data_IF_190988316862
#
_entry.id   IF_190988316862
#
_cell.length_a   1.000
_cell.length_b   1.000
_cell.length_c   1.000
_cell.angle_alpha   90.00
_cell.angle_beta   90.00
_cell.angle_gamma   90.00
#
_symmetry.space_group_name_H-M   'P 1'
#
loop_
_entity.id
_entity.type
_entity.pdbx_description
1 polymer ?
#
# COMPACT_ATOMS: atom_id res chain seq x y z
N UNK A 1 -30.10 -30.23 -24.32
CA UNK A 1 -28.47 -30.35 -24.81
C UNK A 1 -28.34 -29.55 -24.42
N UNK A 2 -26.66 -29.36 -23.79
CA UNK A 2 -25.66 -28.31 -23.50
C UNK A 2 -24.71 -28.33 -24.67
N UNK A 3 -24.89 -27.34 -25.44
CA UNK A 3 -23.69 -26.56 -26.92
C UNK A 3 -22.49 -26.92 -25.79
N UNK A 4 -21.89 -27.70 -26.68
CA UNK A 4 -20.61 -27.38 -25.66
C UNK A 4 -19.82 -25.51 -26.83
N UNK A 5 -19.80 -24.83 -26.30
CA UNK A 5 -19.13 -23.79 -26.67
C UNK A 5 -17.59 -24.29 -26.86
N UNK A 6 -17.14 -24.22 -28.46
CA UNK A 6 -16.20 -24.73 -29.12
C UNK A 6 -14.78 -23.32 -28.26
N UNK A 7 -13.92 -23.45 -27.73
CA UNK A 7 -13.14 -22.54 -27.08
C UNK A 7 -12.58 -21.40 -28.15
N UNK A 8 -12.94 -20.13 -27.71
CA UNK A 8 -12.53 -19.05 -28.81
C UNK A 8 -11.09 -19.20 -29.24
N UNK A 9 -10.34 -19.87 -28.64
CA UNK A 9 -8.92 -19.92 -28.58
C UNK A 9 -9.04 -21.43 -30.13
N UNK A 10 -9.71 -21.92 -30.36
CA UNK A 10 -9.83 -22.92 -31.43
C UNK A 10 -10.32 -22.16 -32.81
N UNK A 11 -10.98 -21.41 -32.79
CA UNK A 11 -11.34 -20.54 -33.83
C UNK A 11 -9.91 -19.20 -34.55
N UNK A 12 -8.90 -19.37 -33.56
CA UNK A 12 -8.31 -18.22 -33.96
C UNK A 12 -7.03 -18.90 -35.32
N UNK A 13 -6.46 -17.87 -36.30
CA UNK A 13 -5.57 -17.92 -36.95
C UNK A 13 -3.94 -18.82 -36.06
N UNK A 14 -3.59 -19.96 -36.93
CA UNK A 14 -2.26 -20.06 -36.32
C UNK A 14 -1.14 -19.23 -35.61
N UNK A 15 -0.75 -17.67 -36.27
CA UNK A 15 -0.20 -16.72 -35.47
C UNK A 15 -0.43 -16.40 -34.58
N UNK A 16 -2.04 -16.01 -34.42
CA UNK A 16 -2.79 -15.38 -33.34
C UNK A 16 -2.78 -16.23 -31.80
N UNK A 17 -2.50 -17.76 -32.66
CA UNK A 17 -2.87 -18.98 -31.05
C UNK A 17 -1.12 -18.88 -31.08
N UNK A 18 -0.08 -18.88 -31.49
CA UNK A 18 1.27 -18.90 -31.28
C UNK A 18 1.56 -17.88 -30.19
N UNK A 19 1.00 -16.38 -30.88
CA UNK A 19 1.12 -15.38 -30.34
C UNK A 19 0.59 -15.31 -28.61
N UNK A 20 -1.14 -16.18 -28.16
CA UNK A 20 -1.30 -16.02 -27.08
C UNK A 20 -0.47 -16.86 -26.48
N UNK A 21 0.05 -18.09 -27.01
CA UNK A 21 1.05 -19.24 -26.53
C UNK A 21 1.78 -18.62 -25.48
N UNK A 22 2.73 -18.17 -26.22
CA UNK A 22 3.92 -17.46 -26.18
C UNK A 22 3.40 -16.12 -24.81
N UNK A 23 2.17 -15.87 -24.78
CA UNK A 23 1.85 -14.57 -23.66
C UNK A 23 1.44 -15.06 -22.72
N UNK A 24 0.84 -16.55 -22.69
CA UNK A 24 0.59 -17.95 -21.27
C UNK A 24 1.78 -18.13 -20.81
N UNK A 25 2.80 -18.51 -21.49
CA UNK A 25 4.51 -18.81 -21.40
C UNK A 25 4.80 -17.69 -20.09
N UNK A 26 4.60 -17.01 -20.68
CA UNK A 26 5.37 -15.38 -20.23
C UNK A 26 4.80 -15.04 -18.73
N UNK A 27 3.61 -15.16 -18.92
CA UNK A 27 2.51 -14.21 -18.06
C UNK A 27 2.40 -16.29 -16.79
N UNK A 28 2.86 -16.98 -17.35
CA UNK A 28 3.05 -18.37 -16.41
C UNK A 28 4.48 -18.06 -15.88
N UNK A 29 5.63 -18.04 -16.65
CA UNK A 29 6.68 -17.65 -15.80
C UNK A 29 6.45 -16.55 -14.50
N UNK A 30 5.97 -15.19 -14.96
CA UNK A 30 5.54 -14.22 -14.18
C UNK A 30 4.89 -14.53 -12.33
N UNK A 31 4.09 -15.47 -12.85
CA UNK A 31 3.24 -15.81 -12.15
C UNK A 31 4.13 -16.60 -10.93
N UNK A 32 5.01 -17.65 -11.74
CA UNK A 32 5.76 -18.61 -10.71
C UNK A 32 6.69 -17.67 -10.06
N UNK A 33 7.17 -16.69 -10.80
CA UNK A 33 8.79 -16.25 -10.09
C UNK A 33 8.20 -14.95 -8.94
N UNK A 34 6.77 -15.34 -8.82
CA UNK A 34 6.25 -13.94 -7.49
C UNK A 34 5.82 -15.10 -6.66
N UNK A 35 4.84 -16.30 -6.91
CA UNK A 35 4.42 -16.99 -6.21
C UNK A 35 5.78 -17.86 -5.75
N UNK A 36 6.73 -18.41 -6.82
CA UNK A 36 7.55 -19.09 -5.40
C UNK A 36 8.49 -18.70 -3.78
N UNK A 37 8.95 -17.03 -4.25
CA UNK A 37 9.20 -16.89 -2.50
C UNK A 37 8.44 -16.27 -1.90
N UNK A 38 7.17 -16.09 -2.05
CA UNK A 38 5.75 -15.63 -1.30
C UNK A 38 5.66 -17.31 -0.21
N UNK A 39 5.51 -18.61 -1.50
CA UNK A 39 5.58 -20.14 -0.59
C UNK A 39 6.79 -20.52 0.43
N UNK A 40 7.80 -19.76 -0.38
CA UNK A 40 9.17 -19.97 0.57
C UNK A 40 8.94 -19.62 2.14
N UNK A 41 8.42 -18.40 2.09
CA UNK A 41 8.04 -17.70 2.89
C UNK A 41 7.22 -18.23 4.07
N UNK A 42 6.06 -18.38 3.42
CA UNK A 42 5.06 -18.92 4.39
C UNK A 42 5.79 -20.68 4.94
N UNK A 43 5.94 -21.05 3.86
CA UNK A 43 6.96 -22.96 4.42
C UNK A 43 7.86 -22.72 5.46
N UNK A 44 8.81 -21.84 5.48
CA UNK A 44 9.98 -21.29 6.08
C UNK A 44 9.39 -20.41 7.68
N UNK A 45 8.22 -20.31 8.01
CA UNK A 45 7.77 -19.36 9.01
C UNK A 45 7.37 -20.83 9.61
N UNK A 46 7.25 -21.68 9.68
CA UNK A 46 6.71 -23.37 10.19
C UNK A 46 8.20 -23.75 10.49
N UNK A 47 9.26 -23.29 10.40
CA UNK A 47 10.26 -24.57 10.17
C UNK A 47 11.26 -23.71 11.26
N UNK A 48 11.75 -23.69 12.35
CA UNK A 48 13.13 -23.76 12.91
C UNK A 48 14.29 -23.69 12.00
N UNK A 49 14.94 -22.51 12.83
CA UNK A 49 16.37 -21.99 11.91
C UNK A 49 17.35 -22.93 11.19
N UNK A 50 17.51 -23.53 12.63
CA UNK A 50 18.30 -24.79 12.49
C UNK A 50 18.36 -25.74 11.63
N UNK A 51 17.32 -26.37 11.10
CA UNK A 51 16.80 -26.68 10.42
C UNK A 51 16.94 -26.61 9.08
N UNK A 52 16.33 -25.34 9.16
CA UNK A 52 16.04 -24.63 7.83
C UNK A 52 17.53 -24.22 7.01
N UNK A 53 18.54 -24.08 7.90
CA UNK A 53 19.33 -23.54 7.48
C UNK A 53 20.76 -24.87 7.09
N UNK A 54 20.27 -26.22 7.84
CA UNK A 54 20.97 -27.16 7.00
C UNK A 54 20.45 -27.88 6.04
N UNK A 55 19.00 -28.24 5.95
CA UNK A 55 18.52 -29.04 5.29
C UNK A 55 17.72 -28.11 4.18
N UNK A 56 17.27 -27.30 4.23
CA UNK A 56 16.96 -26.35 3.05
C UNK A 56 14.93 -26.18 4.00
N UNK A 57 14.20 -25.95 2.82
CA UNK A 57 12.95 -26.35 3.16
C UNK A 57 12.64 -28.20 3.21
N UNK A 58 11.99 -28.43 4.14
CA UNK A 58 11.48 -29.61 4.77
C UNK A 58 10.09 -30.02 4.28
N UNK A 59 9.53 -30.66 4.00
CA UNK A 59 7.74 -31.15 4.16
C UNK A 59 7.86 -32.19 5.30
N UNK A 60 8.50 -32.00 5.96
CA UNK A 60 8.75 -33.23 7.24
C UNK A 60 7.38 -32.45 8.13
N UNK A 61 6.52 -32.85 8.30
CA UNK A 61 5.89 -31.71 9.36
C UNK A 61 5.81 -32.31 10.66
N UNK A 62 6.84 -32.98 10.77
CA UNK A 62 7.00 -33.34 12.38
C UNK A 62 8.18 -32.21 13.07
N UNK A 63 9.00 -31.62 12.13
CA UNK A 63 9.98 -30.31 12.30
C UNK A 63 9.06 -28.96 11.72
N UNK A 64 7.67 -28.58 11.80
CA UNK A 64 7.06 -27.78 12.18
C UNK A 64 6.84 -27.01 13.44
N UNK A 65 6.73 -25.97 13.47
CA UNK A 65 6.48 -25.46 15.02
C UNK A 65 5.82 -23.87 14.99
N UNK A 66 5.79 -23.98 15.67
CA UNK A 66 4.88 -22.36 15.75
C UNK A 66 5.50 -21.25 16.91
N UNK A 67 6.47 -22.00 17.33
CA UNK A 67 7.00 -21.12 18.34
C UNK A 67 7.61 -19.71 17.70
N UNK A 68 7.75 -19.21 16.55
CA UNK A 68 7.90 -17.88 15.42
C UNK A 68 6.63 -17.19 15.85
N UNK A 69 5.62 -17.36 15.82
CA UNK A 69 4.29 -17.12 15.91
C UNK A 69 4.11 -16.32 17.24
N UNK A 70 4.40 -17.61 18.42
CA UNK A 70 3.83 -17.54 19.77
C UNK A 70 4.57 -16.54 20.13
N UNK A 71 6.35 -16.46 19.73
CA UNK A 71 7.48 -15.02 20.48
C UNK A 71 6.97 -13.80 19.90
N UNK A 72 6.62 -13.95 18.15
CA UNK A 72 5.85 -12.56 17.82
C UNK A 72 4.87 -12.00 18.53
N UNK A 73 4.21 -12.58 18.57
CA UNK A 73 2.14 -12.76 19.52
C UNK A 73 2.41 -12.27 20.64
N UNK A 74 3.69 -12.90 21.77
CA UNK A 74 3.47 -12.60 23.21
C UNK A 74 4.57 -11.17 22.99
N UNK A 75 4.75 -10.67 22.12
CA UNK A 75 5.80 -9.01 22.43
C UNK A 75 4.38 -8.00 22.72
N UNK A 76 4.21 -7.45 23.46
CA UNK A 76 3.08 -6.24 23.36
C UNK A 76 3.45 -5.07 22.54
N UNK A 77 4.78 -5.20 22.20
CA UNK A 77 5.25 -3.57 22.00
C UNK A 77 4.07 -4.06 20.09
N UNK A 78 4.72 -5.18 19.81
CA UNK A 78 4.19 -5.67 18.12
C UNK A 78 2.23 -5.29 17.91
N UNK A 79 1.69 -5.90 19.17
CA UNK A 79 -0.04 -5.23 19.32
C UNK A 79 -0.14 -3.19 19.77
N UNK A 80 0.82 -2.90 19.98
CA UNK A 80 1.01 -1.34 20.32
C UNK A 80 1.12 -0.86 19.18
N UNK A 81 2.11 -1.59 18.04
CA UNK A 81 2.85 -0.88 16.65
C UNK A 81 1.57 -1.29 15.60
N UNK A 82 0.65 -2.46 15.93
CA UNK A 82 -0.65 -3.07 15.03
C UNK A 82 -1.50 -2.46 15.59
N UNK A 83 -1.77 -1.73 16.25
CA UNK A 83 -2.60 -0.55 16.88
C UNK A 83 -2.55 0.64 16.20
N UNK A 84 -1.37 1.46 16.20
CA UNK A 84 -0.87 3.04 15.66
C UNK A 84 -0.75 2.49 14.27
N UNK A 85 -0.42 1.80 13.40
CA UNK A 85 -0.23 1.40 11.77
C UNK A 85 -1.49 1.41 11.38
N UNK A 86 -2.91 0.65 12.06
CA UNK A 86 -3.73 1.00 11.49
C UNK A 86 -4.68 2.12 12.01
N UNK A 87 -4.38 2.74 13.09
CA UNK A 87 -5.11 4.26 13.26
C UNK A 87 -4.10 5.30 12.01
N UNK A 88 -2.94 4.79 11.85
CA UNK A 88 -2.36 5.82 11.04
C UNK A 88 -2.91 5.82 10.10
N UNK A 89 -2.82 4.49 9.00
CA UNK A 89 -2.93 4.33 8.06
C UNK A 89 -4.67 4.97 7.55
N UNK A 90 -5.33 4.67 8.53
CA UNK A 90 -6.74 5.03 8.52
C UNK A 90 -7.25 6.25 8.19
N UNK A 91 -6.43 7.38 9.38
CA UNK A 91 -6.38 8.64 9.61
C UNK A 91 -5.30 9.46 8.51
N UNK A 92 -4.37 8.98 7.81
CA UNK A 92 -3.90 9.15 6.81
C UNK A 92 -4.41 8.72 5.51
N UNK A 93 -5.45 7.78 5.14
CA UNK A 93 -5.82 7.53 4.32
C UNK A 93 -7.04 8.43 4.24
N UNK A 94 -8.11 9.14 5.60
CA UNK A 94 -9.34 9.60 5.04
C UNK A 94 -8.63 11.30 4.70
N UNK A 95 -7.78 11.60 5.35
CA UNK A 95 -6.94 13.13 5.54
C UNK A 95 -6.88 13.40 3.77
N UNK A 96 -5.64 12.14 3.20
CA UNK A 96 -5.20 12.03 1.90
C UNK A 96 -6.57 12.17 0.99
N UNK A 97 -7.14 11.30 1.00
CA UNK A 97 -8.51 11.16 -0.30
C UNK A 97 -9.32 12.33 -0.26
N UNK A 98 -9.53 13.05 1.17
CA UNK A 98 -10.49 14.36 1.35
C UNK A 98 -9.73 15.82 0.83
N UNK A 99 -8.08 15.71 1.28
CA UNK A 99 -7.43 16.67 0.62
C UNK A 99 -7.30 16.18 -1.08
N UNK A 100 -6.62 15.27 -1.61
CA UNK A 100 -6.96 14.88 -2.76
C UNK A 100 -8.11 15.29 -3.83
N UNK A 101 -9.01 14.89 -3.34
CA UNK A 101 -10.33 14.88 -4.20
C UNK A 101 -10.55 16.82 -3.90
N UNK A 102 -10.84 17.96 -3.52
CA UNK A 102 -10.87 18.96 -2.87
C UNK A 102 -9.92 19.52 -3.77
N UNK A 103 -8.53 19.63 -3.74
CA UNK A 103 -7.83 19.82 -4.68
C UNK A 103 -8.02 19.34 -6.14
N UNK A 104 -8.28 17.98 -6.78
CA UNK A 104 -8.68 17.65 -7.87
C UNK A 104 -9.86 18.31 -8.65
N UNK A 105 -10.91 18.95 -7.87
CA UNK A 105 -11.83 19.44 -8.65
C UNK A 105 -12.16 20.78 -8.82
N UNK A 106 -11.38 21.76 -8.15
CA UNK A 106 -11.35 22.95 -9.17
C UNK A 106 -10.20 23.11 -10.42
N UNK A 107 -9.15 22.03 -9.89
CA UNK A 107 -8.31 21.75 -11.42
C UNK A 107 -8.97 20.99 -12.05
N UNK A 108 -10.25 20.23 -12.50
CA UNK A 108 -10.81 20.19 -13.47
C UNK A 108 -11.67 20.86 -14.37
N UNK A 109 -11.67 21.66 -13.27
CA UNK A 109 -13.06 23.00 -14.19
C UNK A 109 -12.64 23.79 -15.00
N UNK A 110 -12.87 23.88 -16.37
CA UNK A 110 -12.33 24.56 -17.52
C UNK A 110 -12.48 26.21 -17.33
N UNK A 111 -13.38 26.80 -16.34
CA UNK A 111 -13.84 28.01 -15.87
C UNK A 111 -13.22 28.69 -14.62
N UNK A 112 -12.43 27.59 -14.05
CA UNK A 112 -11.13 27.81 -12.98
C UNK A 112 -10.14 28.73 -13.55
N UNK A 113 -10.07 30.17 -13.92
CA UNK A 113 -9.08 30.95 -13.74
C UNK A 113 -7.76 30.90 -13.50
N UNK A 114 -7.37 30.43 -12.62
CA UNK A 114 -6.08 29.87 -11.76
C UNK A 114 -5.50 28.38 -12.35
N UNK A 115 -6.06 27.71 -12.98
CA UNK A 115 -5.91 26.36 -13.30
C UNK A 115 -4.40 26.39 -13.86
N UNK A 116 -4.54 26.90 -15.00
CA UNK A 116 -2.74 27.41 -15.36
C UNK A 116 -1.38 27.37 -14.46
N UNK A 117 -1.78 28.69 -13.99
CA UNK A 117 -0.80 28.65 -12.19
C UNK A 117 -0.65 27.60 -11.23
N UNK A 118 -1.89 27.24 -11.07
CA UNK A 118 -1.60 25.86 -9.80
C UNK A 118 -0.95 24.72 -10.17
N UNK A 119 -1.62 24.29 -11.91
CA UNK A 119 -0.56 23.04 -12.05
C UNK A 119 0.72 23.18 -12.44
N UNK A 120 1.05 24.67 -12.90
CA UNK A 120 2.26 24.40 -12.71
C UNK A 120 3.17 24.86 -11.20
N UNK A 121 2.79 24.91 -10.27
CA UNK A 121 3.29 25.04 -9.11
C UNK A 121 2.95 23.67 -8.87
N UNK A 122 2.11 23.03 -8.93
CA UNK A 122 1.83 21.80 -8.49
C UNK A 122 3.31 20.64 -9.21
N UNK A 123 2.88 20.71 -10.48
CA UNK A 123 4.29 20.25 -10.97
C UNK A 123 5.44 20.13 -11.03
N UNK A 124 5.84 21.30 -10.25
CA UNK A 124 7.05 22.11 -9.83
C UNK A 124 7.51 21.23 -8.49
N UNK A 125 6.38 21.13 -7.43
CA UNK A 125 6.43 21.02 -6.10
C UNK A 125 6.62 19.21 -6.40
N UNK A 126 6.36 18.30 -7.66
CA UNK A 126 6.63 17.03 -7.95
C UNK A 126 7.84 16.81 -8.05
N UNK A 127 8.64 17.33 -8.61
CA UNK A 127 9.79 16.95 -9.34
C UNK A 127 10.87 17.65 -7.90
N UNK A 128 10.73 18.91 -7.32
CA UNK A 128 11.84 19.98 -6.41
C UNK A 128 11.14 19.59 -5.03
N UNK A 129 11.42 19.02 -4.34
CA UNK A 129 11.38 18.29 -2.89
C UNK A 129 12.35 19.55 -2.17
N UNK A 130 12.11 20.06 -0.70
CA UNK A 130 12.65 20.32 -0.15
C UNK A 130 13.83 19.46 0.24
N UNK A 131 13.73 18.21 0.57
CA UNK A 131 14.81 16.93 1.11
C UNK A 131 14.67 16.95 3.13
N UNK A 132 15.16 16.05 3.06
CA UNK A 132 14.86 15.50 4.85
C UNK A 132 15.05 15.93 5.41
N UNK A 133 16.45 16.99 5.20
CA UNK A 133 17.15 18.20 6.45
C UNK A 133 15.67 19.42 6.77
N UNK A 134 15.53 19.62 5.65
CA UNK A 134 14.64 21.10 5.59
C UNK A 134 13.31 20.73 6.37
N UNK A 135 12.62 19.82 6.00
CA UNK A 135 11.42 18.97 6.24
C UNK A 135 11.12 18.69 7.62
N UNK A 136 12.71 18.02 8.40
CA UNK A 136 12.77 18.09 9.69
C UNK A 136 12.59 19.22 10.43
N UNK A 137 13.60 20.00 10.03
CA UNK A 137 13.15 21.58 10.95
C UNK A 137 12.15 22.05 10.42
N UNK A 138 11.46 22.35 9.51
CA UNK A 138 10.25 22.69 9.55
C UNK A 138 8.64 21.88 10.93
N UNK A 139 9.27 20.45 10.40
CA UNK A 139 8.25 19.54 11.43
C UNK A 139 8.67 20.10 12.74
N UNK A 140 10.04 19.78 13.46
CA UNK A 140 10.55 20.53 14.67
C UNK A 140 9.92 21.96 15.09
N UNK A 141 10.18 22.70 13.87
CA UNK A 141 9.72 24.20 14.47
C UNK A 141 8.43 24.57 14.42
N UNK A 142 7.43 23.50 13.82
CA UNK A 142 6.05 23.19 14.32
C UNK A 142 5.78 22.56 15.76
N UNK A 143 6.73 21.98 15.86
CA UNK A 143 6.48 20.94 17.07
C UNK A 143 5.91 19.81 17.65
N UNK A 144 5.81 19.35 15.92
CA UNK A 144 5.47 18.43 16.20
C UNK A 144 5.96 17.43 16.04
N UNK A 145 7.47 17.26 16.30
CA UNK A 145 8.30 16.02 16.53
C UNK A 145 7.21 14.83 17.91
N UNK A 146 7.33 13.96 18.02
CA UNK A 146 6.86 13.06 18.38
C UNK A 146 5.37 13.10 18.66
N UNK A 147 4.58 13.31 17.90
CA UNK A 147 3.26 13.43 17.66
C UNK A 147 3.08 12.98 16.40
N UNK A 148 1.91 12.18 16.11
CA UNK A 148 0.84 11.59 14.87
C UNK A 148 0.78 12.60 13.79
N UNK A 149 0.64 13.73 14.06
CA UNK A 149 1.19 14.92 13.10
C UNK A 149 1.89 15.24 12.47
N UNK A 150 3.42 14.63 12.51
CA UNK A 150 4.55 14.60 12.01
C UNK A 150 4.46 13.47 10.80
N UNK A 151 4.01 12.30 11.04
CA UNK A 151 3.90 11.48 10.12
C UNK A 151 2.51 11.57 9.28
N UNK A 152 1.37 12.68 9.51
CA UNK A 152 -0.33 12.18 9.13
C UNK A 152 -0.13 13.46 7.81
N UNK A 153 0.31 14.52 8.03
CA UNK A 153 0.32 16.18 7.71
C UNK A 153 1.18 15.92 6.55
N UNK A 154 2.57 15.61 6.46
CA UNK A 154 3.91 16.42 5.55
C UNK A 154 3.32 15.27 4.16
N UNK A 155 2.85 14.20 4.25
CA UNK A 155 2.28 13.43 3.08
C UNK A 155 1.17 13.31 2.42
N UNK A 156 -0.07 14.13 3.27
CA UNK A 156 -1.30 13.83 3.17
C UNK A 156 -1.72 14.23 1.58
N UNK A 157 -0.98 15.36 0.99
CA UNK A 157 -1.22 15.78 0.04
C UNK A 157 -0.23 14.82 -1.52
N UNK A 158 -0.80 14.22 -2.02
CA UNK A 158 0.25 13.98 -3.44
C UNK A 158 -0.55 14.57 -4.69
N UNK A 159 0.38 15.22 -5.65
CA UNK A 159 -0.12 16.14 -6.92
C UNK A 159 -0.34 14.57 -7.71
N UNK A 160 0.59 13.60 -7.78
CA UNK A 160 0.29 12.33 -8.54
C UNK A 160 -1.02 11.97 -8.04
N UNK A 161 -1.29 11.90 -7.10
CA UNK A 161 -3.23 11.51 -6.71
C UNK A 161 -4.19 12.37 -7.13
N UNK A 162 -4.12 13.48 -6.76
CA UNK A 162 -4.59 15.06 -7.15
C UNK A 162 -4.71 14.49 -9.04
N UNK A 163 -3.64 14.67 -9.81
CA UNK A 163 -4.01 14.25 -11.34
C UNK A 163 -4.64 13.91 -11.93
N UNK A 164 -4.38 12.32 -11.39
CA UNK A 164 -5.82 11.44 -11.42
C UNK A 164 -7.18 11.82 -11.13
N UNK A 165 -7.34 12.05 -10.08
CA UNK A 165 -8.45 12.15 -9.66
C UNK A 165 -9.08 13.49 -10.65
N UNK A 166 -8.13 14.41 -10.86
CA UNK A 166 -8.48 15.26 -11.44
C UNK A 166 -8.98 14.81 -13.79
N UNK A 167 -8.30 13.82 -14.01
CA UNK A 167 -8.48 13.19 -14.98
C UNK A 167 -9.48 12.27 -14.93
N UNK A 168 -10.13 11.70 -14.42
CA UNK A 168 -11.68 11.23 -13.55
C UNK A 168 -12.32 12.14 -13.88
N UNK A 169 -12.11 12.84 -12.98
CA UNK A 169 -12.86 13.96 -12.87
C UNK A 169 -13.59 14.89 -14.71
N UNK A 170 -12.38 14.91 -15.12
CA UNK A 170 -12.62 15.65 -16.91
C UNK A 170 -13.19 14.57 -17.64
N UNK A 171 -13.16 12.78 -17.47
CA UNK A 171 -13.83 12.18 -18.18
C UNK A 171 -15.46 11.96 -17.59
N UNK A 172 -15.75 12.34 -16.78
CA UNK A 172 -17.49 12.45 -16.68
C UNK A 172 -18.01 13.29 -17.65
N UNK A 173 -19.43 12.88 -18.16
CA UNK A 173 -19.99 13.91 -19.08
C UNK A 173 -20.47 15.60 -18.34
N UNK A 174 -20.45 16.06 -19.37
CA UNK A 174 -20.60 17.81 -18.28
C UNK A 174 -22.30 17.52 -18.39
N UNK A 175 -22.92 16.84 -19.53
CA UNK A 175 -24.62 16.98 -19.02
C UNK A 175 -24.93 16.59 -17.67
N UNK A 176 -23.96 16.12 -16.73
CA UNK A 176 -24.50 15.79 -15.33
C UNK A 176 -24.17 16.77 -14.47
N UNK A 177 -23.43 17.59 -15.29
CA UNK A 177 -23.39 19.14 -14.15
C UNK A 177 -24.12 19.87 -15.01
N UNK A 178 -24.71 20.41 -16.39
CA UNK A 178 -25.53 20.96 -16.53
C UNK A 178 -26.70 20.54 -15.89
N UNK A 179 -27.41 19.53 -16.15
CA UNK A 179 -28.61 18.91 -15.13
C UNK A 179 -28.89 19.80 -13.68
N UNK A 180 -28.01 19.49 -12.81
CA UNK A 180 -27.90 19.62 -11.71
C UNK A 180 -27.98 21.47 -11.88
N UNK A 181 -27.11 22.30 -12.53
CA UNK A 181 -27.39 23.56 -12.20
C UNK A 181 -28.97 24.33 -13.06
N UNK A 182 -28.98 23.44 -13.62
CA UNK A 182 -31.18 23.48 -13.81
C UNK A 182 -31.67 23.07 -13.44
N UNK A 183 -31.47 22.41 -12.62
CA UNK A 183 -32.42 21.91 -11.00
C UNK A 183 -31.73 22.36 -9.71
N UNK A 184 -31.04 23.64 -10.30
CA UNK A 184 -30.91 24.74 -8.96
C UNK A 184 -29.54 24.54 -7.91
N UNK A 185 -29.10 23.08 -7.90
CA UNK A 185 -28.21 22.44 -7.45
C UNK A 185 -26.53 23.83 -7.19
N UNK A 186 -26.29 24.09 -6.32
CA UNK A 186 -25.17 24.66 -5.86
C UNK A 186 -23.86 23.87 -6.02
N UNK A 187 -22.83 24.53 -6.34
CA UNK A 187 -21.31 23.52 -7.03
C UNK A 187 -21.07 22.57 -5.57
N UNK A 188 -21.02 23.09 -4.34
CA UNK A 188 -21.11 22.44 -3.17
C UNK A 188 -22.26 20.61 -2.89
N UNK A 189 -23.36 21.04 -3.76
CA UNK A 189 -24.06 20.08 -3.72
C UNK A 189 -24.07 18.97 -4.83
N UNK A 190 -23.61 19.96 -6.04
CA UNK A 190 -23.06 19.04 -7.20
C UNK A 190 -21.94 18.13 -6.82
N UNK A 191 -20.67 18.75 -6.48
CA UNK A 191 -19.83 18.08 -5.83
C UNK A 191 -19.57 17.23 -4.92
N UNK A 192 -20.66 17.23 -3.51
CA UNK A 192 -20.79 16.07 -2.09
C UNK A 192 -21.32 14.83 -2.96
N UNK A 193 -22.91 15.22 -3.45
CA UNK A 193 -23.87 14.50 -3.93
C UNK A 193 -24.16 13.87 -5.23
N UNK A 194 -23.76 14.51 -6.44
CA UNK A 194 -23.63 13.81 -7.53
C UNK A 194 -22.60 13.48 -7.80
N UNK A 195 -21.15 14.09 -8.01
CA UNK A 195 -19.84 13.81 -8.56
C UNK A 195 -18.72 12.52 -7.65
N UNK A 196 -19.14 13.13 -6.17
CA UNK A 196 -18.20 12.53 -5.52
C UNK A 196 -18.92 10.70 -5.51
N UNK A 197 -20.73 10.79 -5.26
CA UNK A 197 -20.67 9.24 -5.55
C UNK A 197 -20.20 8.27 -7.22
N UNK A 198 -20.47 9.47 -8.00
CA UNK A 198 -20.13 8.70 -9.02
C UNK A 198 -18.36 8.22 -9.88
N UNK A 199 -17.79 9.10 -8.59
CA UNK A 199 -16.41 9.00 -8.47
C UNK A 199 -15.91 7.80 -7.37
N UNK A 200 -16.90 7.02 -7.04
CA UNK A 200 -16.34 5.98 -5.69
C UNK A 200 -15.08 5.21 -6.03
N UNK A 201 -15.17 4.43 -7.83
CA UNK A 201 -13.94 4.13 -8.13
C UNK A 201 -12.44 4.43 -7.86
N UNK A 202 -12.51 5.98 -8.13
CA UNK A 202 -10.99 6.31 -8.70
C UNK A 202 -11.23 6.73 -6.82
N UNK A 203 -12.22 7.48 -6.12
CA UNK A 203 -12.10 7.23 -5.00
C UNK A 203 -11.60 6.13 -3.44
N UNK A 204 -11.74 4.71 -4.06
CA UNK A 204 -11.34 3.46 -3.11
C UNK A 204 -10.22 3.22 -4.13
N UNK A 205 -9.65 4.18 -5.02
CA UNK A 205 -8.20 3.38 -5.40
C UNK A 205 -7.25 4.45 -4.95
N UNK A 206 -7.50 5.45 -4.68
CA UNK A 206 -6.33 6.06 -4.33
C UNK A 206 -6.60 6.01 -2.40
N UNK A 207 -8.06 5.89 -2.01
CA UNK A 207 -7.58 5.39 -0.67
C UNK A 207 -6.86 3.84 -0.27
N UNK A 208 -6.94 3.05 -1.46
CA UNK A 208 -5.95 2.20 -1.13
C UNK A 208 -4.68 2.03 -1.07
N UNK A 209 -4.16 2.88 -1.95
CA UNK A 209 -2.96 3.72 -2.33
C UNK A 209 -2.17 4.10 -1.19
N UNK A 210 -3.26 5.02 -0.35
CA UNK A 210 -2.79 5.94 0.41
C UNK A 210 -2.56 4.82 1.77
N UNK A 211 -3.49 4.18 2.01
CA UNK A 211 -3.65 2.84 3.31
C UNK A 211 -2.65 1.93 3.02
N UNK A 212 -2.09 1.78 2.09
CA UNK A 212 -1.16 0.40 1.73
C UNK A 212 -0.09 0.95 2.00
N UNK A 213 0.39 2.58 1.60
CA UNK A 213 1.57 3.27 1.78
C UNK A 213 2.02 3.53 3.04
N UNK A 214 0.91 4.00 3.95
CA UNK A 214 0.79 4.18 5.24
C UNK A 214 1.03 3.33 5.95
N UNK A 215 0.64 1.90 5.80
CA UNK A 215 1.35 1.07 6.40
C UNK A 215 1.83 0.32 6.68
N UNK A 216 2.93 0.54 5.29
CA UNK A 216 4.59 0.00 5.20
C UNK A 216 5.23 0.87 5.05
N UNK A 217 5.21 2.30 5.70
CA UNK A 217 5.60 3.23 5.98
C UNK A 217 6.15 3.34 7.53
N UNK A 218 7.86 3.40 7.68
CA UNK A 218 8.97 2.85 8.67
C UNK A 218 9.46 4.65 8.98
N UNK A 219 9.84 4.92 7.92
CA UNK A 219 11.11 6.23 7.71
C UNK A 219 10.51 7.47 8.79
N UNK A 220 9.63 7.67 8.10
CA UNK A 220 8.96 8.74 8.71
C UNK A 220 8.79 8.96 10.45
N UNK A 221 8.20 7.74 10.48
CA UNK A 221 8.21 6.92 11.97
C UNK A 221 9.47 6.65 12.99
N UNK A 222 10.44 6.58 12.50
CA UNK A 222 11.82 5.99 12.92
C UNK A 222 12.31 7.77 12.78
N UNK A 223 11.96 9.02 11.96
CA UNK A 223 13.06 10.18 12.35
C UNK A 223 11.96 10.81 13.19
N UNK A 224 11.10 11.10 13.07
CA UNK A 224 10.03 11.69 14.22
C UNK A 224 8.99 11.50 15.13
N UNK A 225 9.04 10.02 15.63
CA UNK A 225 8.80 9.48 17.01
C UNK A 225 9.88 9.04 17.85
N UNK A 226 9.61 9.26 18.74
CA UNK A 226 10.88 9.03 20.02
C UNK A 226 10.21 8.15 21.12
N UNK A 227 8.86 8.14 21.10
CA UNK A 227 8.08 7.33 22.72
C UNK A 227 7.93 5.80 21.38
N UNK A 228 7.93 5.02 22.25
CA UNK A 228 7.76 3.27 21.83
C UNK A 228 6.45 3.12 21.66
N UNK A 229 5.35 4.00 22.75
CA UNK A 229 4.12 3.46 22.30
C UNK A 229 3.72 4.16 21.18
N UNK A 230 3.85 5.15 20.84
CA UNK A 230 4.09 6.02 19.34
C UNK A 230 3.87 5.00 17.99
N UNK A 231 5.16 4.38 18.02
CA UNK A 231 5.66 3.54 16.87
C UNK A 231 5.25 2.64 15.92
N UNK A 232 4.87 2.51 14.91
CA UNK A 232 3.74 1.57 14.51
C UNK A 232 4.37 0.41 13.66
N UNK A 233 3.58 -0.19 13.36
CA UNK A 233 4.11 -1.74 13.40
C UNK A 233 5.43 -2.54 12.34
N UNK A 234 5.45 -1.43 11.43
CA UNK A 234 6.59 -1.74 10.81
C UNK A 234 7.80 -0.99 11.29
N UNK A 235 8.12 -0.06 11.85
CA UNK A 235 8.99 0.54 12.81
C UNK A 235 9.64 -0.89 13.94
N UNK A 236 8.49 -0.68 14.52
CA UNK A 236 8.69 -2.62 15.68
C UNK A 236 9.09 -3.62 15.13
N UNK A 237 8.66 -4.56 14.15
CA UNK A 237 9.38 -5.28 13.37
C UNK A 237 10.61 -4.62 13.18
N UNK A 238 11.14 -3.91 12.33
CA UNK A 238 12.46 -3.69 12.01
C UNK A 238 13.72 -3.31 12.89
N UNK A 239 12.72 -2.85 13.98
CA UNK A 239 13.86 -2.96 15.61
C UNK A 239 14.08 -4.00 15.74
N UNK A 240 12.84 -5.12 16.20
CA UNK A 240 13.60 -6.43 16.30
C UNK A 240 14.27 -7.31 15.46
N UNK A 241 14.41 -6.75 14.21
CA UNK A 241 15.21 -7.48 13.32
C UNK A 241 16.35 -7.06 13.38
N UNK A 242 16.88 -5.68 13.61
CA UNK A 242 18.01 -5.02 13.27
C UNK A 242 18.80 -5.65 14.82
N UNK A 243 17.73 -5.36 16.20
CA UNK A 243 18.59 -5.78 17.33
C UNK A 243 18.77 -7.54 17.56
N UNK A 244 18.69 -8.12 16.43
CA UNK A 244 18.78 -9.30 16.30
C UNK A 244 19.52 -9.39 15.38
N UNK A 245 20.34 -9.12 14.92
CA UNK A 245 21.10 -9.13 14.26
C UNK A 245 22.49 -8.82 14.90
N UNK A 246 23.84 -9.77 14.71
CA UNK A 246 25.16 -9.68 15.48
C UNK A 246 26.00 -8.23 14.77
N UNK A 247 26.33 -7.78 16.24
CA UNK A 247 26.89 -6.11 15.42
C UNK A 247 28.36 -6.53 15.25
N UNK A 248 29.02 -5.67 13.91
CA UNK A 248 30.40 -6.12 13.78
C UNK A 248 31.38 -5.62 14.59
N UNK A 249 31.70 -6.59 15.37
CA UNK A 249 32.48 -5.58 16.43
C UNK A 249 32.48 -5.70 17.72
N UNK A 250 31.78 -5.72 18.25
CA UNK A 250 31.81 -6.35 19.33
C UNK A 250 31.98 -7.57 20.13
N UNK A 251 33.13 -7.93 20.74
CA UNK A 251 33.36 -8.96 21.02
C UNK A 251 32.57 -9.73 22.42
N UNK A 252 31.26 -10.22 21.86
CA UNK A 252 30.59 -10.59 22.93
C UNK A 252 30.70 -12.19 22.82
N UNK A 253 30.27 -12.83 23.71
CA UNK A 253 30.34 -14.19 23.54
C UNK A 253 30.00 -14.79 22.55
N UNK A 254 30.75 -16.06 21.69
CA UNK A 254 29.94 -16.46 20.34
C UNK A 254 28.82 -17.08 20.41
N UNK A 255 28.52 -17.74 21.85
CA UNK A 255 27.62 -18.11 22.06
C UNK A 255 25.85 -17.68 21.72
N UNK A 256 26.61 -15.81 22.89
CA UNK A 256 25.13 -14.91 22.64
C UNK A 256 24.71 -14.51 21.48
N UNK A 257 26.06 -14.26 20.28
CA UNK A 257 25.86 -13.89 18.89
C UNK A 257 25.23 -14.65 18.04
N UNK A 258 25.41 -16.02 18.18
CA UNK A 258 24.67 -17.37 17.20
C UNK A 258 23.62 -17.19 17.59
N UNK A 259 23.38 -17.36 19.25
CA UNK A 259 21.56 -17.51 19.92
C UNK A 259 20.79 -16.23 19.31
N UNK A 260 21.09 -14.53 19.39
CA UNK A 260 20.35 -13.44 18.74
C UNK A 260 20.35 -14.29 17.39
N UNK A 261 21.56 -14.42 16.38
CA UNK A 261 21.28 -14.72 14.80
C UNK A 261 20.01 -15.36 14.48
N UNK A 262 20.09 -16.86 15.11
CA UNK A 262 18.97 -17.97 15.47
C UNK A 262 17.58 -17.39 15.49
N UNK A 263 17.97 -16.62 16.61
CA UNK A 263 16.26 -15.78 17.17
C UNK A 263 15.93 -14.91 16.35
N UNK A 264 16.75 -14.27 15.23
CA UNK A 264 16.71 -13.32 14.16
C UNK A 264 16.02 -13.67 12.89
N UNK A 265 16.21 -14.67 12.87
CA UNK A 265 15.76 -15.58 11.47
C UNK A 265 14.71 -16.40 11.91
N UNK A 266 14.80 -16.78 12.98
CA UNK A 266 12.83 -17.21 13.29
C UNK A 266 12.22 -16.79 13.39
N UNK A 267 12.19 -15.37 13.35
CA UNK A 267 11.29 -14.00 13.78
C UNK A 267 11.31 -13.61 12.17
N UNK A 268 12.02 -13.41 11.91
CA UNK A 268 12.10 -13.18 10.14
C UNK A 268 10.71 -13.32 9.42
N UNK A 269 10.56 -14.48 9.12
CA UNK A 269 9.36 -14.78 7.76
C UNK A 269 7.93 -14.88 8.72
N UNK A 270 7.89 -15.38 10.04
CA UNK A 270 6.56 -15.27 10.87
C UNK A 270 6.19 -13.62 11.16
N UNK A 271 7.40 -12.63 11.06
CA UNK A 271 6.82 -11.36 11.37
C UNK A 271 6.89 -11.23 9.58
N UNK A 272 7.50 -11.34 8.51
CA UNK A 272 6.76 -11.26 6.98
C UNK A 272 4.92 -11.13 6.91
N UNK A 273 4.87 -12.51 7.67
CA UNK A 273 3.51 -13.25 7.46
C UNK A 273 2.57 -12.31 7.69
N UNK A 274 3.04 -12.07 9.41
CA UNK A 274 1.65 -11.39 10.47
C UNK A 274 1.87 -9.52 9.83
N UNK A 275 2.94 -9.46 9.45
CA UNK A 275 2.65 -7.88 8.99
C UNK A 275 1.94 -7.75 7.28
N UNK A 276 1.94 -8.80 7.14
CA UNK A 276 1.10 -8.61 5.11
C UNK A 276 -0.63 -9.09 5.68
N UNK A 277 -1.00 -9.86 6.88
CA UNK A 277 -2.31 -10.37 6.84
C UNK A 277 -3.48 -9.10 6.95
N UNK A 278 -2.80 -7.81 7.38
CA UNK A 278 -4.03 -7.22 7.36
C UNK A 278 -4.43 -6.29 5.69
N UNK A 279 -3.13 -6.62 5.26
CA UNK A 279 -3.12 -5.98 3.81
C UNK A 279 -4.24 -7.16 3.04
N UNK A 280 -3.65 -8.47 3.40
CA UNK A 280 -4.56 -9.57 2.62
C UNK A 280 -6.41 -9.83 2.68
N UNK A 281 -6.27 -9.49 4.15
CA UNK A 281 -7.80 -9.28 4.68
C UNK A 281 -8.49 -7.92 4.19
N UNK A 282 -7.52 -6.74 3.99
CA UNK A 282 -8.52 -5.72 3.18
C UNK A 282 -8.46 -5.58 1.55
N UNK A 283 -7.81 -5.66 1.08
CA UNK A 283 -7.68 -6.79 -0.43
C UNK A 283 -8.78 -6.62 -0.84
N UNK A 284 -9.88 -7.38 -0.75
CA UNK A 284 -11.05 -8.23 -1.05
C UNK A 284 -11.75 -7.22 -0.79
N UNK A 285 -11.44 -6.16 0.31
CA UNK A 285 -13.39 -4.99 -0.19
C UNK A 285 -12.64 -3.23 -1.12
N UNK A 286 -11.78 -3.97 -1.30
CA UNK A 286 -11.31 -2.95 -2.09
C UNK A 286 -11.32 -3.12 -4.03
N UNK A 287 -11.38 -4.44 -4.15
CA UNK A 287 -11.51 -5.63 -4.78
C UNK A 287 -12.40 -4.98 -6.18
N UNK A 288 -13.53 -4.90 -4.89
CA UNK A 288 -15.12 -4.96 -6.04
C UNK A 288 -15.49 -3.46 -6.67
N UNK A 289 -14.27 -2.27 -6.63
CA UNK A 289 -14.93 -1.23 -6.60
C UNK A 289 -13.48 -0.92 -8.45
N UNK A 290 -12.62 -1.78 -8.14
CA UNK A 290 -11.79 -2.35 -9.73
C UNK A 290 -12.32 -2.94 -10.38
N UNK A 291 -12.97 -3.96 -10.26
CA UNK A 291 -13.75 -4.98 -11.34
C UNK A 291 -14.56 -3.57 -12.23
N UNK A 292 -15.73 -2.41 -11.51
CA UNK A 292 -16.61 -1.44 -11.88
C UNK A 292 -16.06 -0.80 -13.08
N UNK A 293 -15.16 -0.01 -11.77
CA UNK A 293 -13.90 1.01 -13.01
C UNK A 293 -13.34 0.59 -13.79
N UNK A 294 -12.76 -0.62 -14.46
CA UNK A 294 -12.72 -0.79 -15.96
C UNK A 294 -13.47 -0.77 -16.88
N UNK A 295 -14.93 -1.53 -16.44
CA UNK A 295 -15.91 -1.58 -17.41
C UNK A 295 -16.18 -0.58 -17.88
N UNK A 296 -16.44 0.19 -16.89
CA UNK A 296 -16.53 2.00 -16.82
C UNK A 296 -15.61 2.51 -18.90
N UNK A 297 -14.22 2.10 -18.55
CA UNK A 297 -13.57 2.64 -19.57
C UNK A 297 -13.08 1.65 -20.86
N UNK A 298 -13.59 0.74 -20.67
CA UNK A 298 -13.78 -0.06 -21.63
C UNK A 298 -15.06 -0.24 -22.86
N UNK A 299 -15.95 0.40 -21.86
CA UNK A 299 -17.71 0.75 -23.14
C UNK A 299 -17.30 1.85 -24.27
N UNK A 300 -16.27 2.82 -23.83
CA UNK A 300 -16.16 3.66 -24.86
C UNK A 300 -15.73 3.74 -26.05
N UNK A 301 -15.20 2.44 -26.35
CA UNK A 301 -14.67 2.15 -27.78
C UNK A 301 -15.72 1.64 -28.50
#
# INVERSE_FOLDING_TARGET
>A
MKTKKKSEFAKLPTGDKTILIIGYVILGLFILAIILPVVYIILASFIDPIPLQNSGLTFDFSKWTLTAYERVLSNSQIWVGFRNALIYSVLFTVISVVVTLLAAYPMSRTDFKGREFFNVIFVITMFFGGGLIPTYLLISNLGMLDTIWAILLPGAFSVWNMIIARTYYMGIPRDLQEAAEIDGATEMVYFFKILLPVCTPIIATIAMWQFVGMWNSYFDAMIYLNSASKQPLQLVLRSILIQSQPEPGMVSDMQSTAARAQLAELLKYATIIISSLPLMIMYPFFQKYFDNGIMAGAVKG
#
